data_IF_396702816147
#
_entry.id   IF_396702816147
#
_cell.length_a   1.000
_cell.length_b   1.000
_cell.length_c   1.000
_cell.angle_alpha   90.00
_cell.angle_beta   90.00
_cell.angle_gamma   90.00
#
_symmetry.space_group_name_H-M   'P 1'
#
loop_
_entity.id
_entity.type
_entity.pdbx_description
1 polymer ?
#
# COMPACT_ATOMS: atom_id res chain seq x y z
N UNK A 1 16.06 9.01 11.75
CA UNK A 1 14.49 8.88 12.20
C UNK A 1 14.19 7.74 12.09
N UNK A 2 13.93 6.69 13.12
CA UNK A 2 13.66 5.36 13.27
C UNK A 2 11.92 5.32 13.21
N UNK A 3 10.90 4.72 12.43
CA UNK A 3 10.07 5.22 12.86
C UNK A 3 9.05 3.66 13.67
N UNK A 4 9.90 3.03 13.48
CA UNK A 4 9.35 1.08 13.69
C UNK A 4 10.02 0.84 14.45
N UNK A 5 9.58 1.08 15.93
CA UNK A 5 10.39 0.07 17.09
C UNK A 5 8.87 -0.29 17.99
N UNK A 6 8.59 -0.90 17.98
CA UNK A 6 7.15 -0.95 18.97
C UNK A 6 5.87 -2.15 18.40
N UNK A 7 5.10 -2.69 18.88
CA UNK A 7 4.30 -3.78 18.38
C UNK A 7 3.63 -2.97 17.80
N UNK A 8 3.52 -2.39 16.66
CA UNK A 8 3.12 -1.10 15.78
C UNK A 8 2.26 -2.48 15.06
N UNK A 9 0.99 -2.49 14.42
CA UNK A 9 -0.09 -3.06 13.65
C UNK A 9 0.52 -2.58 12.38
N UNK A 10 0.24 -4.02 11.32
CA UNK A 10 0.27 -3.32 10.01
C UNK A 10 0.16 -2.04 9.07
N UNK A 11 -0.72 -1.66 9.90
CA UNK A 11 -1.69 -0.73 9.31
C UNK A 11 -1.40 0.70 9.82
N UNK A 12 -0.72 1.01 11.24
CA UNK A 12 -0.62 2.26 12.12
C UNK A 12 0.26 3.22 11.52
N UNK A 13 0.97 3.27 10.50
CA UNK A 13 2.12 4.38 9.24
C UNK A 13 0.51 4.43 8.69
N UNK A 14 -0.56 3.93 8.42
CA UNK A 14 -1.71 4.54 7.67
C UNK A 14 -2.51 5.59 8.03
N UNK A 15 -2.62 5.09 9.73
CA UNK A 15 -3.14 6.08 10.46
C UNK A 15 -2.38 7.16 10.82
N UNK A 16 -1.31 6.88 10.90
CA UNK A 16 -0.09 8.48 11.16
C UNK A 16 -0.37 9.27 9.53
N UNK A 17 0.31 8.44 8.73
CA UNK A 17 0.25 9.29 7.86
C UNK A 17 -0.96 10.13 7.15
N UNK A 18 -2.36 9.90 7.77
CA UNK A 18 -3.50 10.48 7.10
C UNK A 18 -4.10 11.78 8.38
N UNK A 19 -3.38 11.80 9.74
CA UNK A 19 -3.03 12.66 10.35
C UNK A 19 -2.76 13.87 9.95
N UNK A 20 -1.69 14.10 9.11
CA UNK A 20 -1.00 15.03 8.29
C UNK A 20 -1.75 15.27 6.88
N UNK A 21 -2.19 14.22 6.54
CA UNK A 21 -3.11 14.51 5.46
C UNK A 21 -4.57 15.52 5.70
N UNK A 22 -4.77 15.14 6.88
CA UNK A 22 -6.58 16.19 7.09
C UNK A 22 -5.74 17.99 7.55
N UNK A 23 -4.83 18.09 7.51
CA UNK A 23 -4.43 19.20 7.65
C UNK A 23 -3.76 19.60 6.09
N UNK A 24 -3.41 18.99 4.99
CA UNK A 24 -3.68 19.12 3.61
C UNK A 24 -4.97 19.54 3.07
N UNK A 25 -6.04 18.53 3.18
CA UNK A 25 -7.04 18.73 2.47
C UNK A 25 -7.88 19.69 2.91
N UNK A 26 -7.43 20.47 4.67
CA UNK A 26 -8.44 21.64 4.95
C UNK A 26 -7.53 22.97 4.42
N UNK A 27 -6.33 22.89 4.09
CA UNK A 27 -5.45 24.12 3.44
C UNK A 27 -5.56 24.12 2.13
N UNK A 28 -6.31 23.49 1.22
CA UNK A 28 -5.53 22.85 -0.13
C UNK A 28 -6.21 24.09 -1.16
N UNK A 29 -7.33 24.45 -0.56
CA UNK A 29 -7.83 25.69 -1.46
C UNK A 29 -6.85 27.01 -1.28
N UNK A 30 -6.36 27.13 0.21
CA UNK A 30 -5.56 28.40 0.29
C UNK A 30 -4.42 28.04 -0.20
N UNK A 31 -3.50 26.80 -0.21
CA UNK A 31 -2.10 26.88 -0.65
C UNK A 31 -2.14 26.80 -2.06
N UNK A 32 -3.04 26.21 -3.00
CA UNK A 32 -3.06 26.78 -4.15
C UNK A 32 -3.73 27.81 -4.87
N UNK A 33 -4.04 28.52 -4.00
CA UNK A 33 -3.97 30.43 -4.41
C UNK A 33 -2.91 30.95 -3.53
N UNK A 34 -1.26 30.33 -2.62
CA UNK A 34 -0.74 30.24 -2.36
C UNK A 34 0.53 29.97 -3.74
N UNK A 35 2.02 30.62 -3.23
CA UNK A 35 3.51 30.51 -3.46
C UNK A 35 3.53 29.29 -4.30
N UNK A 36 3.14 28.26 -3.04
CA UNK A 36 3.30 26.81 -3.68
C UNK A 36 2.23 26.24 -4.56
N UNK A 37 1.10 27.22 -4.82
CA UNK A 37 0.14 26.46 -5.44
C UNK A 37 0.25 25.69 -6.87
N UNK A 38 1.13 25.99 -7.86
CA UNK A 38 1.63 25.23 -9.21
C UNK A 38 2.01 23.76 -8.44
N UNK A 39 2.38 23.34 -7.53
CA UNK A 39 2.67 21.87 -6.88
C UNK A 39 1.37 21.24 -5.86
N UNK A 40 0.36 21.67 -6.06
CA UNK A 40 -0.64 21.41 -6.01
C UNK A 40 -1.41 21.38 -6.56
N UNK A 41 -1.66 22.28 -7.66
CA UNK A 41 -2.34 21.83 -8.53
C UNK A 41 -1.74 20.56 -9.91
N UNK A 42 -0.27 20.61 -9.95
CA UNK A 42 0.46 19.54 -10.34
C UNK A 42 -0.03 18.16 -9.84
N UNK A 43 -0.26 18.50 -8.33
CA UNK A 43 -0.71 16.95 -7.77
C UNK A 43 -2.01 16.89 -7.86
N UNK A 44 -3.08 17.46 -7.82
CA UNK A 44 -4.77 17.44 -8.40
C UNK A 44 -4.50 16.59 -10.05
N UNK A 45 -3.80 17.36 -10.83
CA UNK A 45 -4.10 16.80 -12.00
C UNK A 45 -3.09 15.24 -12.40
N UNK A 46 -2.26 14.92 -11.69
CA UNK A 46 -1.92 13.73 -11.20
C UNK A 46 -2.89 13.00 -10.95
N UNK A 47 -3.48 13.02 -9.54
CA UNK A 47 -4.39 12.08 -8.80
C UNK A 47 -5.35 12.34 -10.41
N UNK A 48 -5.79 13.11 -10.72
CA UNK A 48 -7.11 13.08 -11.94
C UNK A 48 -6.62 12.29 -13.11
N UNK A 49 -5.73 12.03 -13.76
CA UNK A 49 -5.35 11.28 -14.91
C UNK A 49 -5.09 9.51 -14.01
N UNK A 50 -4.87 9.46 -12.98
CA UNK A 50 -4.99 7.92 -12.10
C UNK A 50 -6.11 7.37 -12.30
N UNK A 51 -7.43 8.06 -11.93
CA UNK A 51 -8.60 7.66 -12.79
C UNK A 51 -8.99 7.58 -13.68
N UNK A 52 -8.22 7.93 -14.62
CA UNK A 52 -8.69 7.30 -16.24
C UNK A 52 -8.18 6.11 -16.26
N UNK A 53 -6.95 5.75 -15.21
CA UNK A 53 -6.68 4.10 -15.60
C UNK A 53 -7.35 3.22 -14.64
N UNK A 54 -8.50 3.76 -14.21
CA UNK A 54 -9.47 2.44 -13.40
C UNK A 54 -9.61 1.18 -14.36
N UNK A 55 -9.86 1.43 -15.65
CA UNK A 55 -10.79 -0.03 -16.77
C UNK A 55 -9.48 -0.82 -17.32
N UNK A 56 -8.06 0.10 -16.87
CA UNK A 56 -6.81 -0.76 -17.97
C UNK A 56 -6.75 -1.99 -16.96
N UNK A 57 -6.29 -2.62 -17.70
CA UNK A 57 -5.57 -3.86 -17.17
C UNK A 57 -3.87 -3.98 -17.94
N UNK A 58 -3.28 -3.63 -17.49
CA UNK A 58 -1.50 -3.50 -17.59
C UNK A 58 -0.60 -4.15 -16.82
N UNK A 59 -1.06 -4.61 -15.37
CA UNK A 59 -0.21 -5.79 -14.81
C UNK A 59 -0.84 -7.17 -14.79
N UNK A 60 0.35 -7.61 -14.19
CA UNK A 60 -0.02 -9.46 -13.99
C UNK A 60 -1.02 -9.84 -12.98
N UNK A 61 -1.29 -8.75 -12.26
CA UNK A 61 -1.64 -9.14 -10.45
C UNK A 61 -3.50 -8.70 -10.85
N UNK A 62 -3.42 -7.93 -11.96
CA UNK A 62 -5.14 -7.11 -12.00
C UNK A 62 -6.02 -8.43 -11.64
N UNK A 63 -5.81 -9.22 -12.51
CA UNK A 63 -6.62 -10.64 -12.29
C UNK A 63 -6.88 -11.06 -10.73
N UNK A 64 -6.02 -11.57 -9.71
CA UNK A 64 -6.45 -11.85 -8.44
C UNK A 64 -6.98 -10.63 -7.59
N UNK A 65 -7.20 -9.48 -8.03
CA UNK A 65 -7.49 -8.31 -7.33
C UNK A 65 -8.77 -8.58 -7.86
N UNK A 66 -9.63 -8.74 -9.25
CA UNK A 66 -10.94 -8.60 -9.39
C UNK A 66 -11.33 -9.97 -9.03
N UNK A 67 -11.19 -11.07 -8.89
CA UNK A 67 -11.33 -12.58 -8.57
C UNK A 67 -11.64 -12.19 -6.80
N UNK A 68 -10.72 -11.55 -6.02
CA UNK A 68 -10.64 -11.21 -4.41
C UNK A 68 -11.87 -10.36 -4.68
N UNK A 69 -12.15 -9.02 -5.52
CA UNK A 69 -13.38 -8.44 -5.26
C UNK A 69 -15.34 -9.47 -5.70
N UNK A 70 -14.76 -10.73 -6.26
CA UNK A 70 -16.08 -11.41 -6.96
C UNK A 70 -16.07 -12.34 -5.58
N UNK A 71 -14.83 -12.68 -4.96
CA UNK A 71 -15.03 -13.54 -3.51
C UNK A 71 -15.50 -13.14 -2.48
N UNK A 72 -15.17 -11.36 -2.55
CA UNK A 72 -15.93 -10.27 -1.14
C UNK A 72 -17.14 -10.31 -1.55
N UNK A 73 -17.26 -10.27 -2.45
CA UNK A 73 -18.50 -9.79 -3.01
C UNK A 73 -20.08 -11.00 -2.35
N UNK A 74 -19.66 -12.21 -2.97
CA UNK A 74 -20.30 -13.82 -2.74
C UNK A 74 -20.22 -13.69 -1.01
N UNK A 75 -19.05 -13.70 -0.19
CA UNK A 75 -18.72 -13.93 1.09
C UNK A 75 -19.48 -13.24 1.92
N UNK A 76 -19.32 -11.80 2.20
CA UNK A 76 -20.06 -10.62 2.60
C UNK A 76 -21.50 -10.35 2.71
N UNK A 77 -22.55 -9.98 3.39
CA UNK A 77 -23.82 -9.61 2.64
C UNK A 77 -23.82 -8.11 2.80
N UNK A 78 -23.26 -8.04 3.73
CA UNK A 78 -22.93 -6.46 3.91
C UNK A 78 -22.58 -5.55 3.01
N UNK A 79 -23.36 -4.36 2.11
CA UNK A 79 -22.96 -3.73 1.07
C UNK A 79 -21.79 -2.66 1.54
N UNK A 80 -22.08 -2.10 2.88
CA UNK A 80 -20.87 -1.39 3.52
C UNK A 80 -19.47 -1.66 3.72
N UNK A 81 -19.55 -3.24 3.94
CA UNK A 81 -18.23 -4.06 3.91
C UNK A 81 -17.85 -4.29 2.56
N UNK A 82 -18.55 -4.63 1.62
CA UNK A 82 -18.24 -4.62 0.23
C UNK A 82 -17.65 -3.66 -0.89
N UNK A 83 -18.70 -2.60 -0.15
CA UNK A 83 -18.15 -1.49 -0.98
C UNK A 83 -16.58 -1.06 -0.23
N UNK A 84 -16.70 -0.58 1.01
CA UNK A 84 -15.06 -0.63 1.40
C UNK A 84 -13.98 -1.54 0.92
N UNK A 85 -13.88 -2.84 0.69
CA UNK A 85 -12.77 -3.50 -0.10
C UNK A 85 -13.02 -3.15 -1.20
N UNK A 86 -13.95 -3.07 -2.05
CA UNK A 86 -14.29 -2.76 -3.73
C UNK A 86 -13.89 -1.00 -3.25
N UNK A 87 -14.01 -0.26 -2.85
CA UNK A 87 -13.25 1.09 -3.47
C UNK A 87 -11.58 0.74 -2.79
N UNK A 88 -10.87 -0.44 -2.43
CA UNK A 88 -9.79 -0.49 -1.50
C UNK A 88 -9.21 -1.34 -2.78
N UNK A 89 -9.79 -1.84 -3.40
CA UNK A 89 -9.76 -2.65 -4.74
C UNK A 89 -9.47 -1.87 -6.21
N UNK A 90 -10.60 -1.06 -6.35
CA UNK A 90 -10.37 -0.03 -7.35
C UNK A 90 -9.03 0.47 -7.60
N UNK A 91 -8.85 1.36 -5.74
CA UNK A 91 -7.77 2.25 -5.68
C UNK A 91 -6.60 1.81 -5.79
N UNK A 92 -5.93 0.50 -6.06
CA UNK A 92 -4.98 -0.36 -5.96
C UNK A 92 -4.98 -0.61 -7.80
N UNK A 93 -6.07 -0.94 -8.46
CA UNK A 93 -6.08 -1.20 -9.58
C UNK A 93 -5.48 -0.05 -10.12
N UNK A 94 -6.20 1.25 -10.28
CA UNK A 94 -6.21 2.63 -10.90
C UNK A 94 -4.56 3.16 -10.49
N UNK A 95 -3.58 2.46 -9.00
CA UNK A 95 -2.78 3.27 -9.27
C UNK A 95 -1.29 2.19 -10.00
N UNK A 96 -2.16 1.04 -9.91
CA UNK A 96 -1.19 -0.12 -10.63
C UNK A 96 -1.25 0.52 -12.65
N UNK A 97 -1.99 0.52 -12.59
CA UNK A 97 -2.17 0.85 -14.31
C UNK A 97 -1.60 2.10 -14.34
N UNK A 98 -1.78 2.95 -13.48
CA UNK A 98 -0.67 4.33 -13.95
C UNK A 98 0.84 4.11 -13.44
N UNK A 99 0.72 3.43 -12.85
CA UNK A 99 2.59 3.50 -12.82
C UNK A 99 3.42 2.69 -13.68
N UNK A 100 2.35 1.63 -14.33
CA UNK A 100 3.04 0.73 -15.37
C UNK A 100 3.03 1.44 -16.11
N UNK A 101 2.07 2.89 -16.49
CA UNK A 101 2.09 3.77 -17.49
C UNK A 101 3.11 4.76 -17.64
N UNK A 102 3.37 4.68 -16.67
CA UNK A 102 4.75 5.59 -16.95
C UNK A 102 6.08 5.67 -16.95
N UNK A 103 6.71 5.90 -17.06
CA UNK A 103 7.99 5.64 -17.00
C UNK A 103 9.00 5.78 -15.60
N UNK A 104 9.76 4.85 -15.33
CA UNK A 104 10.07 4.47 -14.33
C UNK A 104 10.79 5.95 -13.11
N UNK A 105 11.46 6.97 -14.28
CA UNK A 105 12.42 7.91 -14.14
C UNK A 105 11.41 8.99 -13.86
N UNK A 106 10.00 8.99 -14.15
CA UNK A 106 9.05 10.02 -13.83
C UNK A 106 8.03 9.84 -13.00
N UNK A 107 7.84 8.35 -11.88
CA UNK A 107 7.24 7.70 -10.81
C UNK A 107 7.97 8.89 -9.50
N UNK A 108 6.86 8.97 -8.79
CA UNK A 108 6.98 9.92 -8.06
C UNK A 108 6.24 9.00 -7.03
N UNK A 109 6.63 9.08 -5.71
CA UNK A 109 6.42 8.42 -4.12
C UNK A 109 4.73 9.07 -3.86
N UNK A 110 4.75 10.42 -4.51
CA UNK A 110 3.45 10.49 -4.21
C UNK A 110 1.76 9.46 -5.00
N UNK A 111 2.85 9.21 -6.11
CA UNK A 111 1.83 8.60 -6.82
C UNK A 111 0.95 6.96 -6.11
N UNK A 112 2.13 6.94 -5.47
CA UNK A 112 2.07 5.32 -4.34
C UNK A 112 1.19 5.67 -3.36
N UNK A 113 1.51 6.85 -2.66
CA UNK A 113 0.96 6.58 -1.25
C UNK A 113 -0.44 7.52 -0.80
N UNK A 114 -1.17 7.84 -2.20
CA UNK A 114 -2.07 8.29 -2.56
C UNK A 114 -2.93 7.49 -1.97
N UNK A 115 -3.13 6.20 -2.17
CA UNK A 115 -3.75 5.38 -1.55
C UNK A 115 -4.17 5.14 -0.27
N UNK A 116 -3.13 4.84 0.28
CA UNK A 116 -3.25 4.97 2.07
C UNK A 116 -3.87 6.20 2.74
N UNK A 117 -4.00 7.43 1.60
CA UNK A 117 -4.48 8.79 2.03
C UNK A 117 -6.40 8.71 1.63
N UNK A 118 -6.52 7.80 0.43
CA UNK A 118 -7.86 7.99 -0.39
C UNK A 118 -8.41 6.38 0.43
N UNK A 119 -8.03 5.38 0.84
CA UNK A 119 -8.55 4.50 1.63
C UNK A 119 -9.81 4.66 2.28
N UNK A 120 -11.04 4.48 2.25
CA UNK A 120 -12.13 4.71 3.42
C UNK A 120 -12.02 4.28 4.72
N UNK A 121 -12.78 4.93 5.65
CA UNK A 121 -12.57 4.98 6.53
C UNK A 121 -12.73 2.97 7.28
N UNK A 122 -14.04 2.84 6.71
CA UNK A 122 -14.77 1.36 6.65
C UNK A 122 -13.52 -0.14 6.06
N UNK A 123 -12.17 0.41 4.95
CA UNK A 123 -11.77 -0.37 4.69
C UNK A 123 -10.10 -0.19 6.23
N UNK A 124 -10.07 1.16 6.47
CA UNK A 124 -9.26 1.25 7.59
C UNK A 124 -9.90 0.28 9.30
N UNK A 125 -11.01 0.17 9.52
CA UNK A 125 -11.55 -0.22 10.29
C UNK A 125 -11.20 -1.82 10.35
N UNK A 126 -11.28 -2.54 8.87
CA UNK A 126 -10.83 -3.65 8.62
C UNK A 126 -9.29 -4.23 8.68
N UNK A 127 -8.50 -2.95 8.37
CA UNK A 127 -7.41 -3.53 8.71
C UNK A 127 -6.71 -2.93 10.38
N UNK A 128 -7.99 -2.33 11.26
CA UNK A 128 -7.20 -1.86 12.59
C UNK A 128 -7.29 -3.53 13.05
N UNK A 129 -8.51 -4.09 12.87
CA UNK A 129 -8.74 -5.73 13.25
C UNK A 129 -8.33 -6.42 12.29
N UNK A 130 -7.12 -6.99 11.40
CA UNK A 130 -6.57 -7.11 9.82
C UNK A 130 -7.84 -8.39 9.99
N UNK A 131 -8.75 -8.23 8.71
CA UNK A 131 -9.21 -9.45 8.19
C UNK A 131 -8.49 -9.59 7.18
N UNK A 132 -8.65 -11.22 7.25
CA UNK A 132 -7.59 -11.82 5.96
C UNK A 132 -7.70 -11.20 4.55
N UNK A 133 -8.84 -10.95 3.97
CA UNK A 133 -9.12 -10.03 2.94
C UNK A 133 -8.53 -8.69 2.65
N UNK A 134 -7.99 -8.00 3.88
CA UNK A 134 -8.01 -6.45 4.31
C UNK A 134 -6.20 -6.51 3.75
N UNK A 135 -5.74 -7.83 4.91
CA UNK A 135 -4.26 -8.28 4.76
C UNK A 135 -3.92 -8.47 3.24
N UNK A 136 -4.59 -9.21 1.98
CA UNK A 136 -4.08 -9.28 0.97
C UNK A 136 -4.34 -8.55 0.26
N UNK A 137 -5.21 -7.37 0.36
CA UNK A 137 -5.25 -5.93 -0.16
C UNK A 137 -3.85 -5.14 -0.02
N UNK A 138 -3.58 -5.46 1.04
CA UNK A 138 -2.65 -4.70 1.96
C UNK A 138 -1.30 -5.03 1.16
N UNK A 139 -1.38 -6.84 0.74
CA UNK A 139 0.30 -7.04 -0.01
C UNK A 139 0.06 -6.71 -0.88
N UNK A 140 -0.24 -6.42 -1.64
CA UNK A 140 -0.73 -5.85 -3.08
C UNK A 140 -0.21 -4.77 -2.87
N UNK A 141 -0.75 -3.60 -2.35
CA UNK A 141 -0.25 -2.14 -1.85
C UNK A 141 1.41 -2.61 -1.85
N UNK A 142 1.82 -3.46 -0.97
CA UNK A 142 3.44 -3.62 -0.94
C UNK A 142 4.88 -3.61 -2.07
N UNK A 143 3.60 -3.98 -2.88
CA UNK A 143 4.69 -3.99 -4.43
C UNK A 143 5.02 -2.75 -5.16
N UNK A 144 3.83 -1.71 -4.55
CA UNK A 144 4.18 -0.40 -5.41
C UNK A 144 5.47 0.13 -4.71
N UNK A 145 5.56 0.37 -3.32
CA UNK A 145 7.37 0.81 -3.17
C UNK A 145 8.20 0.28 -3.90
N UNK A 146 8.11 -0.73 -4.34
CA UNK A 146 9.28 -1.44 -5.11
C UNK A 146 9.35 -0.63 -6.55
N UNK A 147 8.28 -0.49 -7.21
CA UNK A 147 8.38 0.02 -8.47
C UNK A 147 8.37 1.55 -8.52
N UNK A 148 9.10 2.07 -7.28
CA UNK A 148 9.52 3.53 -7.29
C UNK A 148 11.22 3.57 -7.53
N UNK A 149 12.05 3.52 -8.20
CA UNK A 149 13.34 3.74 -7.76
C UNK A 149 13.86 4.62 -6.81
N UNK A 150 15.47 4.97 -6.72
CA UNK A 150 16.19 6.28 -6.17
C UNK A 150 15.27 6.45 -4.95
N UNK A 151 14.77 6.00 -4.49
CA UNK A 151 14.69 6.88 -2.50
C UNK A 151 14.66 5.58 -1.96
N UNK A 152 16.05 6.60 -1.09
CA UNK A 152 16.85 5.35 -0.35
C UNK A 152 15.67 5.08 1.17
N UNK A 153 14.38 6.20 1.28
CA UNK A 153 13.54 5.73 2.35
C UNK A 153 12.33 5.15 2.44
N UNK A 154 12.14 3.94 0.87
CA UNK A 154 11.38 3.35 0.56
C UNK A 154 12.42 1.67 0.12
N UNK A 155 13.54 1.70 0.64
CA UNK A 155 14.16 0.85 0.29
C UNK A 155 13.74 -0.46 1.50
N UNK A 156 13.50 -1.69 0.82
CA UNK A 156 12.90 -2.36 1.25
C UNK A 156 11.60 -2.31 2.43
N UNK A 157 11.19 -1.33 2.15
CA UNK A 157 9.41 -0.85 2.94
C UNK A 157 8.46 -2.30 2.34
N UNK A 158 8.14 -2.70 1.30
CA UNK A 158 7.40 -3.36 0.53
C UNK A 158 7.58 -4.85 1.14
N UNK A 159 9.02 -5.00 1.16
CA UNK A 159 9.77 -6.32 1.67
C UNK A 159 8.99 -6.51 3.29
N UNK A 160 9.58 -5.60 3.80
CA UNK A 160 9.10 -5.49 5.32
C UNK A 160 7.49 -5.78 5.47
N UNK A 161 6.70 -4.85 4.86
CA UNK A 161 5.45 -4.67 5.14
C UNK A 161 4.35 -6.12 4.74
N UNK A 162 4.95 -6.92 3.45
CA UNK A 162 4.84 -7.77 2.93
C UNK A 162 5.23 -9.38 4.08
N UNK A 163 6.64 -8.94 4.69
CA UNK A 163 6.89 -10.12 5.92
C UNK A 163 5.69 -10.35 6.91
N UNK A 164 5.50 -8.74 7.50
CA UNK A 164 4.50 -8.78 8.82
C UNK A 164 3.09 -9.50 8.06
N UNK A 165 2.86 -9.52 7.14
CA UNK A 165 1.17 -9.72 6.38
C UNK A 165 1.61 -11.47 6.30
N UNK A 166 2.49 -12.03 5.71
CA UNK A 166 2.79 -13.26 5.78
C UNK A 166 2.81 -14.08 6.90
N UNK A 167 3.13 -13.35 8.69
CA UNK A 167 2.98 -14.11 9.82
C UNK A 167 1.50 -13.72 9.97
N UNK A 168 0.32 -12.94 9.51
CA UNK A 168 -0.84 -12.74 9.70
C UNK A 168 -1.67 -13.73 9.09
N UNK A 169 -1.67 -13.67 7.69
CA UNK A 169 -2.38 -14.61 6.69
C UNK A 169 -2.80 -16.15 7.17
N UNK A 170 -3.43 -16.35 6.93
CA UNK A 170 -4.10 -17.74 7.26
C UNK A 170 -3.80 -18.53 5.67
N UNK A 171 -3.54 -20.01 5.99
CA UNK A 171 -3.59 -20.84 4.52
C UNK A 171 -4.55 -20.87 3.81
N UNK A 172 -5.91 -20.67 4.03
CA UNK A 172 -6.50 -20.30 3.31
C UNK A 172 -6.76 -18.98 1.74
N UNK A 173 -6.22 -17.83 2.89
CA UNK A 173 -5.60 -16.69 1.67
C UNK A 173 -4.28 -16.33 1.59
N UNK A 174 -3.32 -17.49 1.92
CA UNK A 174 -1.99 -17.61 1.51
C UNK A 174 -1.95 -17.60 -0.39
N UNK A 175 -2.52 -18.22 -0.88
CA UNK A 175 -2.28 -18.33 -2.39
C UNK A 175 -3.07 -17.18 -3.36
N UNK A 176 -3.92 -15.97 -2.21
CA UNK A 176 -4.06 -14.94 -2.87
C UNK A 176 -2.79 -13.87 -2.96
N UNK A 177 -1.88 -14.10 -2.37
CA UNK A 177 -0.61 -13.06 -1.84
C UNK A 177 0.35 -13.78 -2.87
N UNK A 178 0.57 -14.58 -3.09
CA UNK A 178 1.55 -15.62 -4.34
C UNK A 178 2.01 -14.34 -5.38
N UNK A 179 1.50 -13.62 -5.81
CA UNK A 179 1.49 -12.61 -6.67
C UNK A 179 2.65 -11.33 -6.22
N UNK A 180 1.91 -10.99 -5.09
CA UNK A 180 2.67 -10.22 -4.61
C UNK A 180 4.22 -10.60 -3.88
N UNK A 181 4.17 -11.65 -3.25
CA UNK A 181 5.60 -12.79 -3.64
C UNK A 181 6.36 -12.60 -4.50
N UNK A 182 5.93 -13.20 -5.19
CA UNK A 182 6.56 -13.27 -6.99
C UNK A 182 7.17 -12.22 -7.04
N UNK A 183 6.71 -11.27 -7.49
CA UNK A 183 7.09 -9.48 -7.65
C UNK A 183 8.31 -9.17 -6.78
N UNK A 184 7.86 -9.36 -5.45
CA UNK A 184 8.77 -8.59 -4.61
C UNK A 184 10.22 -9.43 -4.71
N UNK A 185 10.39 -10.33 -5.24
CA UNK A 185 11.48 -11.48 -5.23
C UNK A 185 11.49 -12.44 -3.94
N UNK A 186 10.31 -12.32 -2.91
CA UNK A 186 10.16 -13.17 -2.11
C UNK A 186 9.71 -14.23 -2.51
N UNK A 187 10.32 -15.27 -2.22
CA UNK A 187 9.73 -16.41 -3.19
C UNK A 187 10.03 -17.86 -2.10
N UNK A 188 10.98 -17.37 -0.75
CA UNK A 188 11.13 -18.69 -0.32
C UNK A 188 10.87 -18.13 1.05
N UNK A 189 9.96 -18.99 1.83
CA UNK A 189 9.50 -19.27 3.36
C UNK A 189 10.83 -18.78 4.58
N UNK A 190 12.23 -19.72 3.64
CA UNK A 190 13.11 -19.88 4.72
C UNK A 190 13.62 -18.66 4.62
N UNK A 191 13.84 -17.24 3.69
CA UNK A 191 14.48 -15.92 3.53
C UNK A 191 13.80 -15.10 4.83
N UNK A 192 12.50 -15.12 4.89
CA UNK A 192 11.98 -14.71 6.31
C UNK A 192 11.98 -15.11 7.62
N UNK A 193 12.51 -16.92 7.88
CA UNK A 193 12.87 -17.27 9.32
C UNK A 193 14.55 -16.40 9.11
N UNK A 194 15.36 -16.85 8.04
CA UNK A 194 16.39 -16.06 8.42
C UNK A 194 16.34 -14.21 9.08
N UNK A 195 15.74 -13.60 8.50
CA UNK A 195 15.78 -11.86 8.48
C UNK A 195 15.06 -12.06 9.69
N UNK A 196 14.20 -12.63 10.65
CA UNK A 196 13.83 -12.35 11.74
C UNK A 196 14.39 -12.65 13.21
N UNK A 197 15.57 -13.01 12.64
CA UNK A 197 17.09 -13.91 13.79
C UNK A 197 18.69 -12.74 13.89
N UNK A 198 18.31 -12.09 12.71
CA UNK A 198 19.68 -11.19 12.51
C UNK A 198 19.43 -9.95 12.74
N UNK A 199 19.07 -9.48 14.17
CA UNK A 199 19.36 -7.78 14.79
C UNK A 199 20.33 -8.28 15.93
N UNK A 200 21.19 -9.00 15.46
CA UNK A 200 22.48 -8.50 16.54
C UNK A 200 23.16 -7.05 16.39
N UNK A 201 22.69 -6.72 18.25
CA UNK A 201 22.95 -5.10 18.35
C UNK A 201 24.20 -4.89 18.22
N UNK A 202 24.45 -3.69 17.45
CA UNK A 202 25.84 -3.43 16.82
C UNK A 202 26.34 -2.25 17.90
N UNK A 203 27.38 -2.71 18.68
CA UNK A 203 28.34 -1.73 19.66
C UNK A 203 27.86 -1.90 21.07
N UNK A 204 28.44 -2.74 21.74
CA UNK A 204 29.26 -2.77 23.15
C UNK A 204 30.37 -3.70 22.73
N UNK A 205 31.13 -2.23 22.69
CA UNK A 205 32.90 -2.79 23.09
C UNK A 205 33.06 -1.24 23.91
N UNK A 206 33.19 -1.97 25.24
CA UNK A 206 33.71 -0.78 26.15
C UNK A 206 35.22 -1.45 26.25
N UNK A 207 36.20 -0.45 26.50
CA UNK A 207 37.53 -0.30 26.73
C UNK A 207 38.65 -0.30 26.04
#
# INVERSE_FOLDING_TARGET
MRFWGGESGVAEWIVLSRQSYSLYRMANVKLQAGPLGPLFISGDRRGQRRKEFLLHDNFSGAQGLRELSAYITQRYPDPQIQQAYGDAINGLLAIFNFVNSVPPEMRESSDIFVWPFEVTDGYLDLLQQPTQEALVILAYFAVLPEKIESKWWLEGFGRHLLSKIYLLIDDEHLPWIQWPLQEIGCTTIEQYARSGSSYSTPGEKAS
#
